data_IF_574200286186
#
_entry.id   IF_574200286186
#
_cell.length_a   1.000
_cell.length_b   1.000
_cell.length_c   1.000
_cell.angle_alpha   90.00
_cell.angle_beta   90.00
_cell.angle_gamma   90.00
#
_symmetry.space_group_name_H-M   'P 1'
#
loop_
_entity.id
_entity.type
_entity.pdbx_description
1 polymer ?
#
# COMPACT_ATOMS: atom_id res chain seq x y z
N UNK A 1 20.10 -4.44 55.69
CA UNK A 1 20.22 -3.55 54.49
C UNK A 1 20.43 -3.95 52.90
N UNK A 2 21.11 -5.10 53.13
CA UNK A 2 21.69 -5.98 51.65
C UNK A 2 20.67 -5.86 50.80
N UNK A 3 19.57 -7.17 51.37
CA UNK A 3 18.60 -7.18 50.53
C UNK A 3 17.52 -6.42 50.16
N UNK A 4 16.98 -5.12 51.33
CA UNK A 4 16.84 -4.14 50.62
C UNK A 4 16.97 -2.98 49.59
N UNK A 5 18.50 -2.99 49.27
CA UNK A 5 19.05 -2.83 48.19
C UNK A 5 19.16 -3.93 47.15
N UNK A 6 18.60 -5.04 47.07
CA UNK A 6 18.81 -5.53 46.05
C UNK A 6 17.64 -5.97 45.48
N UNK A 7 16.23 -5.61 46.02
CA UNK A 7 14.81 -5.81 46.70
C UNK A 7 14.83 -4.09 45.00
N UNK A 8 15.38 -3.06 45.55
CA UNK A 8 15.46 -1.82 45.05
C UNK A 8 16.00 -1.75 43.83
N UNK A 9 16.82 -2.60 43.56
CA UNK A 9 18.23 -2.94 42.43
C UNK A 9 16.81 -3.48 41.26
N UNK A 10 16.50 -4.18 41.75
CA UNK A 10 15.28 -5.32 40.69
C UNK A 10 14.22 -4.09 40.48
N UNK A 11 13.43 -3.81 41.27
CA UNK A 11 12.92 -2.95 41.26
C UNK A 11 12.80 -2.06 40.02
N UNK A 12 13.92 -0.82 40.54
CA UNK A 12 14.37 -0.11 39.60
C UNK A 12 14.37 -0.56 38.50
N UNK A 13 15.09 -1.87 37.89
CA UNK A 13 15.51 -2.08 36.71
C UNK A 13 14.09 -2.79 36.10
N UNK A 14 13.33 -3.72 36.67
CA UNK A 14 11.63 -3.57 36.03
C UNK A 14 11.33 -2.40 35.51
N UNK A 15 11.49 -0.84 36.48
CA UNK A 15 10.25 -0.11 36.29
C UNK A 15 11.40 0.64 35.12
N UNK A 16 12.57 0.67 34.64
CA UNK A 16 13.07 0.95 33.13
C UNK A 16 12.48 0.01 32.06
N UNK A 17 12.45 -1.38 32.41
CA UNK A 17 12.40 -2.26 31.32
C UNK A 17 11.02 -2.09 30.88
N UNK A 18 10.05 -1.91 31.69
CA UNK A 18 8.46 -1.64 31.62
C UNK A 18 7.76 -1.11 29.99
N UNK A 19 8.51 -0.01 30.34
CA UNK A 19 7.57 0.53 29.11
C UNK A 19 8.36 0.32 27.16
N UNK A 20 9.73 -0.67 27.10
CA UNK A 20 9.97 -1.17 26.52
C UNK A 20 9.23 -2.26 26.23
N UNK A 21 8.67 -3.32 26.85
CA UNK A 21 8.50 -4.42 27.03
C UNK A 21 6.84 -4.25 26.50
N UNK A 22 6.49 -3.11 27.34
CA UNK A 22 4.97 -2.53 26.81
C UNK A 22 5.04 -2.67 24.97
N UNK A 23 5.55 -1.16 24.91
CA UNK A 23 5.96 -1.27 23.32
C UNK A 23 6.56 -2.60 22.34
N UNK A 24 6.89 -3.13 22.72
CA UNK A 24 7.47 -4.38 22.07
C UNK A 24 6.16 -5.46 22.10
N UNK A 25 5.42 -5.77 23.35
CA UNK A 25 4.47 -6.21 22.88
C UNK A 25 3.20 -5.54 21.91
N UNK A 26 3.02 -4.52 21.77
CA UNK A 26 1.97 -3.79 21.28
C UNK A 26 2.71 -4.04 19.72
N UNK A 27 3.48 -4.31 19.05
CA UNK A 27 3.86 -4.33 17.91
C UNK A 27 3.31 -5.80 17.27
N UNK A 28 2.98 -6.70 18.23
CA UNK A 28 2.43 -8.01 18.01
C UNK A 28 1.05 -7.85 18.56
N UNK A 29 0.35 -7.32 18.99
CA UNK A 29 -1.08 -6.34 19.22
C UNK A 29 -0.87 -6.44 17.22
N UNK A 30 -1.86 -7.33 17.68
CA UNK A 30 -2.81 -6.89 15.86
C UNK A 30 -3.42 -5.64 15.75
N UNK A 31 -2.74 -4.28 15.40
CA UNK A 31 -3.99 -3.56 14.91
C UNK A 31 -4.68 -3.92 13.62
N UNK A 32 -5.74 -4.18 13.57
CA UNK A 32 -6.55 -4.29 12.82
C UNK A 32 -6.12 -3.84 11.77
N UNK A 33 -5.75 -3.11 10.92
CA UNK A 33 -5.51 -1.93 9.97
C UNK A 33 -6.56 -3.05 8.51
N UNK A 34 -7.99 -2.68 9.38
CA UNK A 34 -9.02 -3.14 8.03
C UNK A 34 -9.28 -2.12 7.07
N UNK A 35 -8.93 -2.61 6.07
CA UNK A 35 -9.29 -1.84 4.57
C UNK A 35 -10.74 -1.55 4.97
N UNK A 36 -10.70 -0.59 4.31
CA UNK A 36 -11.89 0.07 4.46
C UNK A 36 -12.62 -0.29 2.99
N UNK A 37 -13.57 -1.48 3.09
CA UNK A 37 -14.09 -2.56 2.22
C UNK A 37 -15.57 -1.90 2.14
N UNK A 38 -16.10 -0.42 2.68
CA UNK A 38 -17.56 0.05 2.36
C UNK A 38 -16.54 1.48 1.44
N UNK A 39 -17.36 1.68 0.44
CA UNK A 39 -17.25 3.13 -0.35
C UNK A 39 -18.01 4.41 -0.34
N UNK A 40 -18.38 4.25 1.14
CA UNK A 40 -19.23 5.11 1.72
C UNK A 40 -18.09 6.14 1.95
N UNK A 41 -18.37 7.87 1.29
CA UNK A 41 -17.44 9.14 1.89
C UNK A 41 -17.31 9.06 3.20
N UNK A 42 -18.41 8.62 4.39
CA UNK A 42 -17.96 9.06 5.32
C UNK A 42 -17.76 7.65 6.09
N UNK A 43 -17.17 7.45 7.22
CA UNK A 43 -17.68 6.00 7.98
C UNK A 43 -16.66 6.26 9.21
N UNK A 44 -17.17 5.99 10.38
CA UNK A 44 -16.27 6.39 11.51
C UNK A 44 -15.24 5.04 11.90
N UNK A 45 -14.57 5.47 11.79
CA UNK A 45 -13.19 4.44 12.48
C UNK A 45 -13.12 4.44 13.62
N UNK A 46 -13.46 3.18 14.16
CA UNK A 46 -13.46 2.79 15.89
C UNK A 46 -11.70 2.98 16.05
N UNK A 47 -12.31 4.26 17.18
CA UNK A 47 -10.92 5.22 17.81
C UNK A 47 -10.02 4.31 18.15
N UNK A 48 -9.06 3.92 17.45
CA UNK A 48 -7.55 3.19 17.54
C UNK A 48 -6.83 3.85 19.14
N UNK A 49 -6.89 2.99 19.54
CA UNK A 49 -5.70 2.91 20.99
C UNK A 49 -4.80 3.69 20.41
N UNK A 50 -4.49 5.01 20.39
CA UNK A 50 -3.17 5.74 20.19
C UNK A 50 -2.20 5.11 21.34
N UNK A 51 -1.86 4.27 20.88
CA UNK A 51 -0.34 4.19 22.63
C UNK A 51 0.96 4.83 21.89
N UNK A 52 0.61 6.37 21.74
CA UNK A 52 1.59 6.93 21.57
C UNK A 52 3.13 6.92 22.43
N UNK A 53 3.85 5.33 22.97
CA UNK A 53 4.69 5.14 23.54
C UNK A 53 6.03 5.79 22.92
N UNK A 54 5.60 6.48 22.02
CA UNK A 54 6.87 7.48 21.78
C UNK A 54 7.28 8.74 22.27
N UNK A 55 6.44 9.25 23.40
CA UNK A 55 6.85 10.27 24.12
C UNK A 55 7.36 10.15 25.68
N UNK A 56 8.02 8.74 25.31
CA UNK A 56 9.77 8.17 26.18
C UNK A 56 10.48 8.63 25.05
N UNK A 57 11.25 9.66 25.52
CA UNK A 57 12.37 10.29 24.53
C UNK A 57 13.54 9.36 24.19
N UNK A 58 13.26 8.61 22.78
CA UNK A 58 14.10 7.50 22.08
C UNK A 58 15.57 8.26 22.09
N UNK A 59 16.46 7.96 22.67
CA UNK A 59 18.03 8.34 23.13
C UNK A 59 18.63 9.18 21.69
N UNK A 60 18.85 10.18 21.27
CA UNK A 60 19.13 10.96 19.60
C UNK A 60 20.28 9.85 19.38
N UNK A 61 20.99 8.87 20.57
CA UNK A 61 21.99 8.28 19.74
C UNK A 61 21.40 7.03 19.29
N UNK A 62 19.92 6.85 18.92
CA UNK A 62 19.81 5.08 18.57
C UNK A 62 18.68 5.74 17.09
N UNK A 63 19.04 6.96 16.56
CA UNK A 63 19.32 7.17 15.57
C UNK A 63 19.85 6.37 14.33
N UNK A 64 18.93 5.19 13.68
CA UNK A 64 19.61 4.70 12.53
C UNK A 64 18.99 4.91 11.77
N UNK A 65 19.98 5.51 10.96
CA UNK A 65 20.03 5.77 9.38
C UNK A 65 19.58 4.70 8.53
N UNK A 66 18.00 4.43 8.10
CA UNK A 66 18.05 3.19 6.79
C UNK A 66 18.94 3.51 5.42
N UNK A 67 19.85 2.90 5.01
CA UNK A 67 19.94 3.25 3.55
C UNK A 67 18.72 3.47 2.28
N UNK A 68 18.81 4.36 2.10
CA UNK A 68 17.17 4.38 0.96
C UNK A 68 17.65 3.90 -0.33
N UNK A 69 16.99 2.94 -0.97
CA UNK A 69 17.16 2.02 -2.04
C UNK A 69 16.42 2.56 -3.13
N UNK A 70 16.85 2.94 -4.17
CA UNK A 70 16.10 3.34 -5.13
C UNK A 70 15.83 1.44 -6.01
N UNK A 71 14.62 1.39 -6.20
CA UNK A 71 14.13 -0.07 -6.97
C UNK A 71 14.08 0.34 -8.86
N UNK A 72 15.19 -0.21 -9.65
CA UNK A 72 15.16 -0.06 -10.46
C UNK A 72 14.23 -0.79 -11.45
N UNK A 73 13.19 -0.67 -11.48
CA UNK A 73 12.03 -1.46 -12.22
C UNK A 73 12.41 -1.62 -13.67
N UNK A 74 12.93 -2.56 -14.31
CA UNK A 74 12.85 -2.92 -15.65
C UNK A 74 11.59 -2.55 -16.34
N UNK A 75 11.91 -1.40 -16.99
CA UNK A 75 10.40 -1.08 -18.23
C UNK A 75 11.08 -2.11 -19.57
N UNK A 76 10.07 -3.43 -18.78
CA UNK A 76 9.76 -4.20 -20.27
C UNK A 76 9.17 -3.39 -21.50
N UNK A 77 10.09 -3.45 -22.54
CA UNK A 77 9.77 -2.42 -23.89
C UNK A 77 8.37 -3.43 -24.34
N UNK A 78 7.74 -2.96 -24.28
CA UNK A 78 6.10 -3.62 -24.81
C UNK A 78 6.33 -2.77 -26.36
N UNK A 79 7.14 -4.28 -27.06
CA UNK A 79 6.63 -3.88 -28.64
C UNK A 79 5.67 -3.87 -29.25
N UNK A 80 5.06 -2.24 -29.71
CA UNK A 80 3.64 -2.26 -29.80
C UNK A 80 3.30 -3.06 -30.92
N UNK A 81 2.58 -3.88 -31.40
CA UNK A 81 2.23 -4.26 -32.73
C UNK A 81 1.30 -3.73 -33.32
N UNK A 82 1.75 -2.58 -33.89
CA UNK A 82 1.03 -2.22 -35.25
C UNK A 82 0.72 -2.71 -35.57
N UNK A 83 -0.42 -3.13 -35.31
CA UNK A 83 -1.86 -3.58 -36.29
C UNK A 83 -2.22 -2.22 -37.49
N UNK A 84 -1.57 -2.57 -38.82
CA UNK A 84 -1.79 -1.40 -39.64
C UNK A 84 -3.06 -1.76 -39.88
N UNK A 85 -4.62 -1.53 -39.63
CA UNK A 85 -5.96 -1.74 -40.33
C UNK A 85 -5.71 -1.66 -41.40
N UNK A 86 -5.66 -2.73 -42.35
CA UNK A 86 -5.55 -3.64 -43.36
C UNK A 86 -7.16 -3.44 -43.68
N UNK A 87 -7.83 -2.34 -44.12
CA UNK A 87 -9.24 -2.63 -44.40
C UNK A 87 -9.01 -3.82 -46.02
N UNK A 88 -9.49 -4.95 -45.52
CA UNK A 88 -9.97 -5.71 -46.69
C UNK A 88 -11.08 -5.35 -47.06
N UNK A 89 -10.99 -4.29 -47.93
CA UNK A 89 -12.42 -3.64 -48.98
C UNK A 89 -12.18 -4.71 -49.90
N UNK A 90 -13.20 -5.97 -49.63
CA UNK A 90 -13.25 -7.27 -50.65
C UNK A 90 -14.69 -6.22 -51.29
N UNK A 91 -14.98 -5.01 -51.72
CA UNK A 91 -16.31 -4.67 -51.99
C UNK A 91 -15.63 -4.41 -53.49
N UNK A 92 -15.82 -5.39 -54.61
CA UNK A 92 -16.29 -5.29 -55.74
C UNK A 92 -17.53 -4.78 -56.17
N UNK A 93 -17.38 -3.39 -56.71
CA UNK A 93 -19.02 -3.57 -57.20
C UNK A 93 -19.53 -3.92 -58.29
N UNK A 94 -20.48 -4.65 -58.11
CA UNK A 94 -21.29 -5.11 -59.27
C UNK A 94 -21.23 -4.45 -60.44
N UNK A 95 -21.34 -4.80 -61.73
CA UNK A 95 -21.71 -4.12 -62.90
C UNK A 95 -22.73 -3.74 -63.22
N UNK A 96 -23.75 -4.02 -62.44
CA UNK A 96 -25.54 -3.34 -62.26
C UNK A 96 -25.84 -2.63 -60.76
N UNK A 97 -24.53 -2.40 -59.95
CA UNK A 97 -24.75 -1.19 -59.09
C UNK A 97 -25.03 0.08 -59.79
N UNK A 98 -24.85 0.44 -60.64
CA UNK A 98 -24.93 1.88 -61.76
C UNK A 98 -25.98 1.55 -62.15
N UNK A 99 -27.26 0.45 -62.38
CA UNK A 99 -28.10 1.16 -63.13
C UNK A 99 -28.96 1.68 -61.99
N UNK A 100 -29.65 2.88 -62.73
CA UNK A 100 -30.94 3.38 -62.07
C UNK A 100 -32.08 2.75 -61.73
N UNK A 101 -33.14 2.77 -61.05
CA UNK A 101 -34.12 2.19 -61.24
C UNK A 101 -34.56 2.27 -63.36
N UNK A 102 -35.15 1.05 -63.24
CA UNK A 102 -36.36 0.99 -64.44
C UNK A 102 -37.01 1.98 -64.37
N UNK A 103 -37.09 2.87 -65.84
CA UNK A 103 -37.91 4.12 -65.54
C UNK A 103 -38.91 3.00 -66.51
N UNK A 104 -40.26 3.08 -65.67
CA UNK A 104 -41.12 2.27 -66.23
C UNK A 104 -41.85 3.32 -66.95
N UNK A 105 -42.45 2.87 -68.59
CA UNK A 105 -43.08 2.93 -69.41
C UNK A 105 -43.22 1.56 -70.54
#
# INVERSE_FOLDING_TARGET
MKELKDIFFVFTAILILLPSAVSFSHIFLDHSHKLCENYSEYHYHKKSIDCELHTFHKNPALQITFPEYNIVSEVTKERGIFEYYQFLNDFEPLAFDLRGPPSIA
#
